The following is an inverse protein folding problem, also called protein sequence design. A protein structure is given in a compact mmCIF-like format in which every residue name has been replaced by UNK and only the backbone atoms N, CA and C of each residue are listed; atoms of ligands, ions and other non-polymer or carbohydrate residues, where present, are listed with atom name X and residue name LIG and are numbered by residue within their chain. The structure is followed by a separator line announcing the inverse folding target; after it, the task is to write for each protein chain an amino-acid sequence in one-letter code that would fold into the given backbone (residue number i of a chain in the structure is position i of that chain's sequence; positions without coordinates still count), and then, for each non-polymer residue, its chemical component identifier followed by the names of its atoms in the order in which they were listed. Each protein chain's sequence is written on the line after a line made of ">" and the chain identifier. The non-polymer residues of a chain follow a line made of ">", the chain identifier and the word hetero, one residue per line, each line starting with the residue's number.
data_IF_225564325437
#
_entry.id   IF_225564325437
#
_cell.length_a   1.000
_cell.length_b   1.000
_cell.length_c   1.000
_cell.angle_alpha   90.00
_cell.angle_beta   90.00
_cell.angle_gamma   90.00
#
_symmetry.space_group_name_H-M   'P 1'
#
loop_
_entity.id
_entity.type
_entity.pdbx_description
1 polymer ?
#
# COMPACT_ATOMS: atom_id res chain seq x y z
N UNK A 1 -27.96 24.59 -3.14
CA UNK A 1 -26.47 25.59 -3.65
C UNK A 1 -25.85 24.79 -4.64
N UNK A 2 -25.15 24.94 -5.39
CA UNK A 2 -23.88 24.23 -6.04
C UNK A 2 -23.16 24.25 -4.93
N UNK A 3 -22.88 22.85 -4.95
CA UNK A 3 -21.82 21.76 -4.19
C UNK A 3 -20.22 22.53 -4.86
N UNK A 4 -19.15 23.10 -4.38
CA UNK A 4 -18.22 23.67 -5.01
C UNK A 4 -16.97 22.97 -4.22
N UNK A 5 -16.05 21.96 -5.28
CA UNK A 5 -15.11 21.71 -5.07
C UNK A 5 -14.03 22.54 -4.00
N UNK A 6 -13.76 22.55 -3.12
CA UNK A 6 -13.12 23.12 -2.34
C UNK A 6 -11.37 23.22 -2.71
N UNK A 7 -11.02 23.99 -2.96
CA UNK A 7 -9.30 23.99 -3.31
C UNK A 7 -8.50 24.73 -2.02
N UNK A 8 -7.05 23.99 -1.47
CA UNK A 8 -6.40 23.98 -0.33
C UNK A 8 -5.57 25.34 -0.80
N UNK A 9 -5.34 26.05 -0.35
CA UNK A 9 -4.77 27.55 -1.04
C UNK A 9 -5.49 28.23 -1.71
N UNK A 10 -6.43 28.32 -1.93
CA UNK A 10 -7.11 29.01 -3.24
C UNK A 10 -8.22 29.61 -2.53
N UNK A 11 -9.15 28.94 -1.91
CA UNK A 11 -10.61 29.40 -1.58
C UNK A 11 -10.36 29.35 -0.10
N UNK A 12 -10.62 30.64 0.68
CA UNK A 12 -10.92 30.75 2.13
C UNK A 12 -12.12 30.39 2.80
N UNK A 13 -11.80 29.45 3.43
CA UNK A 13 -12.84 28.82 4.37
C UNK A 13 -13.89 29.75 5.43
N UNK A 14 -14.97 30.45 4.73
CA UNK A 14 -16.03 31.28 5.74
C UNK A 14 -16.07 30.64 7.09
N UNK A 15 -16.06 31.44 8.44
CA UNK A 15 -16.31 30.77 9.54
C UNK A 15 -17.41 30.02 9.89
N UNK A 16 -18.66 29.75 9.03
CA UNK A 16 -19.90 28.82 8.80
C UNK A 16 -19.59 27.76 8.17
N UNK A 17 -18.34 27.89 7.17
CA UNK A 17 -18.34 26.98 6.16
C UNK A 17 -17.60 25.18 6.42
N UNK A 18 -18.48 24.61 6.58
CA UNK A 18 -17.70 23.28 6.78
C UNK A 18 -17.38 22.19 5.69
N UNK A 19 -15.99 21.68 5.63
CA UNK A 19 -15.61 20.88 4.43
C UNK A 19 -16.02 19.40 4.71
N UNK A 20 -17.48 19.09 3.71
CA UNK A 20 -17.61 17.58 3.49
C UNK A 20 -17.08 16.60 2.80
N UNK A 21 -16.96 15.54 3.23
CA UNK A 21 -16.25 15.12 2.44
C UNK A 21 -17.37 14.16 1.19
N UNK A 22 -16.43 14.36 0.02
CA UNK A 22 -17.15 14.33 -1.25
C UNK A 22 -16.81 12.83 -1.96
N UNK A 23 -17.60 11.32 -1.24
CA UNK A 23 -17.58 10.14 -1.71
C UNK A 23 -17.03 10.08 -2.82
N UNK A 24 -17.87 10.67 -3.72
CA UNK A 24 -17.92 10.36 -5.43
C UNK A 24 -16.26 10.73 -5.73
N UNK A 25 -15.60 11.35 -5.28
CA UNK A 25 -13.99 11.73 -5.56
C UNK A 25 -12.74 10.41 -5.84
N UNK A 26 -13.83 9.67 -4.96
CA UNK A 26 -12.73 8.15 -4.95
C UNK A 26 -13.43 6.97 -5.79
N UNK A 27 -12.66 6.09 -6.65
CA UNK A 27 -13.20 4.96 -7.29
C UNK A 27 -13.43 4.11 -5.77
N UNK A 28 -12.30 3.96 -5.04
CA UNK A 28 -11.97 2.87 -3.99
C UNK A 28 -11.38 3.84 -2.88
N UNK A 29 -12.16 3.81 -1.80
CA UNK A 29 -11.81 4.32 -0.22
C UNK A 29 -12.14 3.44 0.62
N UNK A 30 -11.05 2.53 1.54
CA UNK A 30 -11.18 1.71 2.45
C UNK A 30 -10.54 2.42 3.86
N UNK A 31 -11.18 2.38 5.16
CA UNK A 31 -10.34 2.88 6.01
C UNK A 31 -9.87 1.54 6.79
N UNK A 32 -8.94 0.98 7.40
CA UNK A 32 -8.86 0.00 8.74
C UNK A 32 -7.68 0.95 9.49
N UNK A 33 -8.12 0.50 10.70
CA UNK A 33 -7.20 0.37 12.33
C UNK A 33 -6.41 -0.66 12.65
N UNK A 34 -4.56 -0.45 12.33
CA UNK A 34 -3.69 -0.97 12.79
C UNK A 34 -3.02 -0.95 14.14
N UNK A 35 -3.38 -0.09 14.55
CA UNK A 35 -3.35 0.34 16.35
C UNK A 35 -1.66 1.32 16.55
N UNK A 36 -0.72 0.79 16.33
CA UNK A 36 0.21 2.02 15.82
C UNK A 36 0.50 2.58 14.42
N UNK A 37 1.01 4.10 14.81
CA UNK A 37 0.93 4.87 13.16
C UNK A 37 2.25 3.98 12.84
N UNK A 38 2.09 4.25 11.45
CA UNK A 38 3.51 4.14 10.33
C UNK A 38 3.93 5.32 9.70
N UNK A 39 4.97 5.06 9.51
CA UNK A 39 5.82 6.33 9.04
C UNK A 39 6.07 6.02 7.67
N UNK A 40 6.05 4.81 7.38
CA UNK A 40 6.06 4.12 6.13
C UNK A 40 5.48 2.67 5.72
N UNK A 41 4.99 2.87 4.55
CA UNK A 41 4.70 1.46 4.21
C UNK A 41 5.14 0.91 2.93
N UNK A 42 4.98 0.22 2.05
CA UNK A 42 5.96 -0.06 0.58
C UNK A 42 5.02 -1.28 0.20
N UNK A 43 4.24 -1.06 -1.41
CA UNK A 43 3.34 -2.33 -1.65
C UNK A 43 4.36 -3.78 -2.64
N UNK A 44 4.01 -4.83 -1.99
CA UNK A 44 4.45 -5.79 -2.23
C UNK A 44 4.21 -6.30 -3.50
N UNK A 45 4.96 -6.10 -4.42
CA UNK A 45 4.60 -7.01 -5.99
C UNK A 45 4.09 -8.09 -5.71
N UNK A 46 2.70 -8.89 -5.95
CA UNK A 46 2.59 -9.89 -6.34
C UNK A 46 2.61 -10.77 -7.28
N UNK A 47 1.91 -11.94 -7.76
CA UNK A 47 1.50 -12.47 -8.57
C UNK A 47 0.41 -13.07 -9.58
N UNK A 48 -0.57 -12.07 -9.03
CA UNK A 48 -1.78 -12.88 -8.92
C UNK A 48 -1.88 -12.61 -10.56
N UNK A 49 -1.04 -11.91 -11.42
CA UNK A 49 -1.82 -11.35 -12.99
C UNK A 49 -2.04 -9.87 -13.68
N UNK A 50 -1.95 -9.95 -14.61
CA UNK A 50 -0.83 -8.90 -15.46
C UNK A 50 -2.35 -7.64 -15.03
N UNK A 51 -2.63 -6.83 -15.41
CA UNK A 51 -3.22 -5.39 -15.57
C UNK A 51 -4.46 -6.28 -15.12
N UNK A 52 -4.67 -6.03 -13.63
CA UNK A 52 -5.86 -6.29 -13.04
C UNK A 52 -6.32 -4.79 -12.86
N UNK A 53 -7.21 -4.68 -13.76
CA UNK A 53 -8.70 -3.16 -13.80
C UNK A 53 -9.28 -3.44 -13.30
N UNK A 54 -10.53 -4.85 -13.16
CA UNK A 54 -11.62 -5.00 -12.59
C UNK A 54 -11.81 -5.34 -10.84
N UNK A 55 -12.32 -4.85 -10.29
CA UNK A 55 -12.62 -4.97 -8.88
C UNK A 55 -12.97 -7.52 -8.81
N UNK A 56 -12.86 -7.75 -7.74
CA UNK A 56 -12.33 -6.83 -6.43
C UNK A 56 -10.87 -7.14 -6.75
N UNK A 57 -10.26 -6.51 -6.28
CA UNK A 57 -8.47 -5.56 -6.02
C UNK A 57 -8.13 -6.76 -4.21
N UNK A 58 -6.69 -7.49 -4.96
CA UNK A 58 -6.10 -7.90 -3.70
C UNK A 58 -4.50 -7.48 -3.57
N UNK A 59 -4.43 -6.80 -2.69
CA UNK A 59 -2.92 -5.94 -2.64
C UNK A 59 -2.01 -6.75 -1.02
N UNK A 60 -1.07 -6.64 -1.08
CA UNK A 60 -0.02 -6.56 -0.22
C UNK A 60 0.92 -5.93 0.04
N UNK A 61 1.30 -5.70 1.20
CA UNK A 61 1.82 -4.40 1.73
C UNK A 61 2.92 -4.57 3.30
N UNK A 62 4.00 -3.87 3.13
CA UNK A 62 4.95 -3.90 4.67
C UNK A 62 3.70 -2.27 5.07
N UNK A 63 4.68 -2.11 6.48
CA UNK A 63 4.36 -1.56 7.12
C UNK A 63 5.04 -1.56 8.34
N UNK A 64 6.04 -0.08 8.93
CA UNK A 64 6.94 -0.34 9.47
C UNK A 64 5.88 0.82 10.75
N UNK A 65 6.12 0.42 12.09
CA UNK A 65 5.30 0.89 12.94
C UNK A 65 6.50 2.29 14.02
N UNK A 66 5.62 3.07 14.36
CA UNK A 66 6.39 3.79 15.24
C UNK A 66 5.38 3.93 16.70
N UNK A 67 6.13 3.33 17.56
CA UNK A 67 5.18 2.97 19.19
C UNK A 67 6.44 3.87 20.00
N UNK A 68 5.57 4.25 21.11
CA UNK A 68 6.32 5.10 22.18
C UNK A 68 7.39 4.48 22.91
N UNK A 69 7.35 2.67 22.68
CA UNK A 69 8.66 2.10 23.54
C UNK A 69 9.56 1.43 22.10
N UNK A 70 10.58 1.80 22.56
CA UNK A 70 11.15 0.48 21.18
C UNK A 70 11.22 -1.03 21.17
N UNK A 71 11.07 -1.41 22.13
CA UNK A 71 10.29 -2.63 22.60
C UNK A 71 9.17 -3.43 21.29
N UNK A 72 8.09 -2.25 21.71
CA UNK A 72 6.76 -2.20 20.67
C UNK A 72 6.48 -2.07 19.41
N UNK A 73 7.78 -1.51 19.07
CA UNK A 73 7.91 -1.37 17.26
C UNK A 73 7.81 -3.35 16.56
N UNK A 74 7.06 -3.23 15.35
CA UNK A 74 6.83 -4.69 14.56
C UNK A 74 7.20 -4.04 13.13
N UNK A 75 7.02 -4.90 12.47
CA UNK A 75 6.53 -4.98 11.05
C UNK A 75 5.62 -5.64 10.43
N UNK A 76 4.52 -4.83 10.35
CA UNK A 76 3.25 -5.60 10.02
C UNK A 76 3.35 -5.86 8.63
N UNK A 77 3.28 -6.97 7.99
CA UNK A 77 2.93 -8.20 6.84
C UNK A 77 1.51 -7.92 6.68
N UNK A 78 0.86 -7.28 5.58
CA UNK A 78 -0.56 -7.01 5.23
C UNK A 78 -0.99 -7.84 4.24
N UNK A 79 -2.33 -8.54 4.48
CA UNK A 79 -2.62 -8.51 2.75
C UNK A 79 -4.39 -8.29 3.15
N UNK A 80 -4.64 -7.53 2.11
CA UNK A 80 -5.98 -6.99 1.95
C UNK A 80 -6.52 -7.48 0.29
N UNK A 81 -7.35 -8.18 0.95
CA UNK A 81 -7.89 -8.41 -0.23
C UNK A 81 -9.98 -8.12 -0.12
N UNK A 82 -10.40 -8.99 -1.04
CA UNK A 82 -12.13 -8.34 -1.16
C UNK A 82 -11.94 -6.35 -1.20
N UNK A 83 -10.97 -6.13 -2.03
CA UNK A 83 -11.01 -4.11 -2.31
C UNK A 83 -12.25 -4.00 -3.38
N UNK A 84 -13.17 -3.68 -2.93
CA UNK A 84 -14.60 -3.31 -3.85
C UNK A 84 -14.12 -1.61 -4.26
N UNK A 85 -15.16 -1.75 -5.60
CA UNK A 85 -14.87 0.04 -5.76
C UNK A 85 -15.87 0.04 -6.88
N UNK A 86 -15.90 1.45 -7.66
CA UNK A 86 -16.74 1.75 -8.80
C UNK A 86 -16.06 1.52 -9.82
N UNK A 87 -16.66 0.62 -10.97
CA UNK A 87 -15.83 0.31 -12.19
C UNK A 87 -15.53 1.57 -12.72
N UNK A 88 -14.14 1.59 -13.46
CA UNK A 88 -13.29 2.69 -13.87
C UNK A 88 -14.00 2.69 -15.83
N UNK A 89 -14.82 3.61 -15.92
CA UNK A 89 -15.14 4.12 -17.03
C UNK A 89 -13.34 4.37 -17.83
N UNK A 90 -13.17 3.62 -18.54
CA UNK A 90 -11.88 3.90 -19.42
C UNK A 90 -12.44 4.90 -20.76
N UNK A 91 -11.82 5.97 -20.53
CA UNK A 91 -11.80 7.48 -20.89
C UNK A 91 -13.51 8.09 -21.20
N UNK A 92 -13.48 9.51 -20.97
CA UNK A 92 -14.08 10.24 -21.50
C UNK A 92 -14.46 10.14 -22.87
N UNK A 93 -15.58 9.99 -22.80
CA UNK A 93 -16.06 10.05 -24.83
C UNK A 93 -15.29 11.26 -24.98
N UNK A 94 -14.73 11.94 -25.97
CA UNK A 94 -14.34 12.76 -26.60
C UNK A 94 -15.95 13.91 -27.02
N UNK A 95 -16.26 14.21 -26.70
CA UNK A 95 -17.59 14.90 -27.67
C UNK A 95 -16.85 15.95 -28.40
N UNK A 96 -16.22 15.26 -29.59
CA UNK A 96 -16.24 16.00 -30.83
C UNK A 96 -17.14 16.64 -31.28
N UNK A 97 -17.42 17.93 -30.85
CA UNK A 97 -18.42 19.02 -31.80
C UNK A 97 -17.96 18.85 -33.22
N UNK A 98 -18.34 18.32 -34.62
CA UNK A 98 -18.09 19.10 -35.98
C UNK A 98 -18.45 17.64 -36.74
N UNK A 99 -19.60 17.58 -37.20
CA UNK A 99 -19.78 17.31 -38.51
C UNK A 99 -19.11 16.35 -38.93
N UNK A 100 -19.64 15.21 -39.68
CA UNK A 100 -19.74 14.45 -41.24
C UNK A 100 -19.67 12.88 -41.02
N UNK A 101 -21.15 12.59 -41.33
CA UNK A 101 -21.36 11.11 -41.97
C UNK A 101 -20.08 10.08 -42.15
N UNK A 102 -20.73 8.85 -41.70
CA UNK A 102 -20.79 7.70 -42.09
C UNK A 102 -20.90 6.93 -41.59
N UNK A 103 -21.37 5.83 -41.32
CA UNK A 103 -21.94 4.67 -40.51
C UNK A 103 -21.30 3.70 -40.76
N UNK A 104 -21.79 3.02 -39.24
CA UNK A 104 -20.63 1.81 -38.97
C UNK A 104 -21.76 0.95 -37.91
N UNK A 105 -22.89 0.27 -38.14
CA UNK A 105 -24.10 -0.47 -37.39
C UNK A 105 -22.92 -1.28 -36.24
N UNK A 106 -22.77 -0.67 -35.30
CA UNK A 106 -22.81 -1.65 -34.14
C UNK A 106 -23.92 -1.35 -33.43
N UNK A 107 -25.13 -2.62 -33.47
CA UNK A 107 -26.27 -2.57 -32.84
C UNK A 107 -25.59 -3.16 -31.93
N UNK A 108 -25.14 -2.94 -30.73
CA UNK A 108 -25.29 -3.13 -29.38
C UNK A 108 -26.90 -2.04 -28.71
N UNK A 109 -27.96 -3.39 -28.04
CA UNK A 109 -28.97 -2.75 -27.87
C UNK A 109 -28.63 -2.36 -26.48
N UNK A 110 -29.10 -1.11 -25.92
CA UNK A 110 -29.68 -0.34 -24.86
C UNK A 110 -30.83 -1.64 -24.15
N UNK A 111 -30.27 -2.57 -23.41
CA UNK A 111 -31.01 -2.85 -22.35
C UNK A 111 -30.51 -2.23 -20.78
N UNK A 112 -31.35 -1.30 -20.49
CA UNK A 112 -31.38 -0.21 -19.30
C UNK A 112 -31.80 -1.00 -18.64
N UNK A 113 -30.33 -2.01 -18.10
CA UNK A 113 -30.23 -2.38 -16.75
C UNK A 113 -30.53 -1.20 -15.96
N UNK A 114 -31.28 -1.09 -15.52
CA UNK A 114 -31.81 -0.20 -13.99
C UNK A 114 -31.89 -1.31 -12.69
N UNK A 115 -30.46 -1.59 -12.94
CA UNK A 115 -29.81 -2.55 -11.60
C UNK A 115 -28.73 -1.54 -10.63
N UNK A 116 -29.39 -0.26 -10.47
CA UNK A 116 -29.23 0.31 -8.85
C UNK A 116 -29.62 -0.62 -7.52
N UNK A 117 -28.54 -1.03 -7.11
CA UNK A 117 -28.96 -2.20 -6.23
C UNK A 117 -28.17 -3.65 -6.37
N UNK A 118 -27.50 -4.10 -6.75
CA UNK A 118 -26.63 -5.52 -6.56
C UNK A 118 -25.26 -5.36 -6.66
N UNK A 119 -24.80 -4.52 -6.26
CA UNK A 119 -22.94 -4.39 -6.22
C UNK A 119 -22.83 -4.64 -4.91
N UNK A 120 -22.77 -6.28 -4.74
CA UNK A 120 -22.50 -7.06 -3.51
C UNK A 120 -21.35 -6.44 -2.79
N UNK A 121 -21.61 -5.51 -1.58
CA UNK A 121 -21.03 -5.49 -0.43
C UNK A 121 -20.10 -6.23 0.25
N UNK A 122 -19.00 -6.29 -0.80
CA UNK A 122 -17.54 -7.05 -0.38
C UNK A 122 -16.83 -6.10 0.14
N UNK A 123 -17.40 -6.28 1.81
CA UNK A 123 -16.45 -5.46 2.79
C UNK A 123 -15.11 -5.86 2.35
N UNK A 124 -14.14 -5.05 2.52
CA UNK A 124 -12.57 -5.65 2.53
C UNK A 124 -12.18 -6.10 3.42
N UNK A 125 -11.00 -7.27 3.05
CA UNK A 125 -10.70 -7.70 4.65
C UNK A 125 -9.29 -7.76 4.56
N UNK A 126 -9.01 -7.14 5.97
CA UNK A 126 -7.57 -6.85 6.28
C UNK A 126 -6.65 -8.29 7.06
N UNK A 127 -6.10 -8.70 6.72
CA UNK A 127 -4.79 -9.91 7.23
C UNK A 127 -3.83 -9.02 7.84
N UNK A 128 -3.30 -9.30 8.61
CA UNK A 128 -2.36 -9.02 9.71
C UNK A 128 -1.06 -9.98 9.93
N UNK A 129 -0.11 -10.10 10.13
CA UNK A 129 1.08 -10.69 10.87
C UNK A 129 1.93 -9.47 11.28
N UNK A 130 2.50 -9.86 12.34
CA UNK A 130 3.43 -8.41 13.26
C UNK A 130 4.73 -9.01 13.20
N UNK A 131 5.62 -9.09 13.21
CA UNK A 131 7.00 -9.25 13.59
C UNK A 131 7.98 -8.13 14.25
N UNK A 132 8.42 -8.27 15.17
CA UNK A 132 9.00 -8.18 16.46
C UNK A 132 9.75 -7.16 15.91
N UNK A 133 10.04 -5.78 16.33
CA UNK A 133 11.58 -4.95 15.65
C UNK A 133 11.80 -4.04 16.96
N UNK A 134 13.40 -3.97 16.95
CA UNK A 134 13.53 -3.16 18.06
C UNK A 134 14.10 -1.38 17.37
N UNK A 135 13.39 -0.06 18.15
CA UNK A 135 13.10 0.84 17.47
C UNK A 135 12.00 1.17 16.49
N UNK A 136 11.76 2.49 16.71
CA UNK A 136 11.02 2.89 15.29
C UNK A 136 11.47 2.35 13.66
N UNK A 137 10.55 2.23 13.20
CA UNK A 137 10.99 1.74 11.34
C UNK A 137 10.49 3.22 10.66
N UNK A 138 11.81 3.84 10.47
CA UNK A 138 11.44 4.92 9.44
C UNK A 138 10.95 5.08 8.27
N UNK A 139 11.76 4.02 7.31
CA UNK A 139 11.58 3.25 6.00
C UNK A 139 11.31 1.95 5.98
N UNK A 140 11.08 1.75 4.94
CA UNK A 140 10.73 0.04 5.22
C UNK A 140 10.28 -0.10 3.47
N UNK A 141 11.26 -0.94 2.27
CA UNK A 141 11.38 -1.49 1.57
C UNK A 141 11.31 -2.44 0.81
N UNK A 142 10.16 -3.37 0.34
CA UNK A 142 10.82 -4.46 -0.83
C UNK A 142 11.48 -4.45 -2.02
N UNK A 143 11.84 -5.37 -2.00
CA UNK A 143 12.92 -5.86 -3.07
C UNK A 143 12.14 -5.66 -4.63
N UNK A 144 12.79 -5.09 -5.56
CA UNK A 144 11.67 -4.69 -6.96
C UNK A 144 12.11 -6.87 -7.05
N UNK A 145 13.09 -7.42 -7.32
CA UNK A 145 12.93 -8.52 -7.95
C UNK A 145 12.86 -9.72 -7.13
N UNK A 146 12.10 -10.10 -5.68
CA UNK A 146 12.51 -10.87 -4.90
C UNK A 146 11.02 -9.78 -3.89
N UNK A 147 10.48 -10.01 -3.82
CA UNK A 147 9.03 -9.10 -2.94
C UNK A 147 9.15 -9.73 -1.90
N UNK A 148 9.34 -10.84 -1.51
CA UNK A 148 9.40 -11.28 0.05
C UNK A 148 10.55 -10.96 0.47
N UNK A 149 11.25 -10.21 -0.14
CA UNK A 149 13.12 -9.91 0.83
C UNK A 149 12.48 -8.28 0.98
N UNK A 150 12.78 -7.45 2.46
CA UNK A 150 12.51 -6.21 2.85
C UNK A 150 13.54 -5.50 3.36
N UNK A 151 13.93 -4.87 3.16
CA UNK A 151 14.71 -3.90 4.36
C UNK A 151 14.03 -2.92 5.15
N UNK A 152 14.50 -2.93 6.25
CA UNK A 152 14.29 -1.57 7.12
C UNK A 152 15.28 -0.97 7.83
N UNK A 153 14.88 0.69 7.77
CA UNK A 153 15.98 1.49 8.49
C UNK A 153 15.15 1.94 10.01
N UNK A 154 15.93 1.38 10.72
CA UNK A 154 15.57 2.14 12.11
C UNK A 154 16.31 3.21 12.48
N UNK A 155 15.30 4.17 13.57
CA UNK A 155 15.61 5.24 14.35
C UNK A 155 17.25 4.79 15.12
N UNK A 156 16.81 3.52 15.53
CA UNK A 156 18.56 3.23 16.22
C UNK A 156 19.72 3.21 15.72
N UNK A 157 19.53 3.83 14.26
CA UNK A 157 20.70 3.57 13.72
C UNK A 157 21.47 2.55 12.77
N UNK A 158 20.48 1.89 12.48
CA UNK A 158 21.10 0.20 11.97
C UNK A 158 19.84 -0.23 10.86
N UNK A 159 20.09 -0.97 9.87
CA UNK A 159 19.16 -1.40 8.52
C UNK A 159 19.37 -3.11 8.66
N UNK A 160 18.67 -2.87 8.48
CA UNK A 160 17.92 -4.93 8.60
C UNK A 160 17.22 -5.27 7.85
N UNK A 161 17.70 -6.46 6.59
CA UNK A 161 17.09 -7.45 6.01
C UNK A 161 16.21 -8.14 6.06
N UNK A 162 15.21 -8.24 5.72
CA UNK A 162 14.26 -9.29 6.58
C UNK A 162 13.93 -10.18 5.01
N UNK A 163 13.39 -11.63 5.35
CA UNK A 163 12.53 -12.64 4.69
C UNK A 163 11.11 -12.93 4.99
N UNK A 164 10.59 -12.23 4.26
CA UNK A 164 8.76 -12.48 5.10
C UNK A 164 8.17 -13.32 4.12
N UNK A 165 9.28 -14.68 3.33
CA UNK A 165 8.31 -15.77 2.43
C UNK A 165 7.34 -16.38 3.43
N UNK A 166 7.62 -16.74 4.53
CA UNK A 166 6.75 -17.67 5.44
C UNK A 166 5.71 -17.12 5.89
N UNK A 167 5.63 -15.66 6.13
CA UNK A 167 4.50 -14.87 6.32
C UNK A 167 3.47 -14.17 5.40
N UNK A 168 4.08 -13.71 4.32
CA UNK A 168 3.19 -14.05 2.85
C UNK A 168 2.79 -15.29 2.69
N UNK A 169 3.08 -16.26 2.47
CA UNK A 169 2.62 -17.61 1.90
C UNK A 169 1.42 -17.81 2.57
N UNK A 170 1.94 -18.06 4.25
CA UNK A 170 0.70 -17.91 5.45
C UNK A 170 -0.61 -17.06 4.92
N UNK A 171 -0.27 -15.44 4.75
CA UNK A 171 -1.28 -14.61 4.00
C UNK A 171 -1.82 -15.77 3.17
N UNK A 172 -1.15 -15.85 1.83
CA UNK A 172 -1.83 -16.21 0.85
C UNK A 172 -2.81 -17.35 0.72
N UNK A 173 -2.75 -18.40 1.74
CA UNK A 173 -3.16 -19.43 2.13
C UNK A 173 -4.18 -19.69 2.77
N UNK A 174 -4.08 -18.42 3.84
CA UNK A 174 -5.14 -18.10 4.80
C UNK A 174 -6.83 -17.47 3.97
N UNK A 175 -7.63 -18.05 3.49
CA UNK A 175 -8.97 -18.22 3.54
C UNK A 175 -9.82 -17.27 4.21
N UNK A 176 -9.66 -16.30 4.32
CA UNK A 176 -11.11 -15.44 5.03
C UNK A 176 -11.12 -15.38 6.31
N UNK A 177 -10.40 -16.86 7.13
CA UNK A 177 -10.84 -16.18 8.89
C UNK A 177 -9.49 -15.28 9.49
N UNK A 178 -10.37 -14.27 9.66
CA UNK A 178 -10.00 -12.95 10.67
C UNK A 178 -9.71 -13.39 12.15
N UNK A 179 -8.42 -13.66 12.25
CA UNK A 179 -7.85 -14.38 13.76
C UNK A 179 -8.63 -13.43 14.63
N UNK A 180 -9.83 -13.79 15.57
CA UNK A 180 -10.48 -13.04 16.18
C UNK A 180 -9.78 -13.08 17.40
N UNK A 181 -8.37 -13.28 17.59
CA UNK A 181 -7.22 -12.93 18.68
C UNK A 181 -6.23 -11.78 18.40
N UNK A 182 -5.50 -11.51 19.10
CA UNK A 182 -4.84 -10.50 19.18
C UNK A 182 -3.65 -11.29 18.28
N UNK A 183 -3.33 -10.41 17.36
CA UNK A 183 -2.18 -10.95 15.94
C UNK A 183 -0.83 -10.88 16.83
N UNK A 184 -0.42 -12.48 16.91
CA UNK A 184 0.69 -12.65 17.23
C UNK A 184 1.98 -11.90 16.91
N UNK A 185 3.00 -11.61 17.62
CA UNK A 185 4.02 -11.26 17.22
C UNK A 185 5.13 -11.96 17.22
N UNK A 186 5.51 -12.43 16.27
CA UNK A 186 6.10 -13.51 15.83
C UNK A 186 7.38 -13.02 16.25
N UNK A 187 8.54 -13.58 16.62
CA UNK A 187 10.05 -13.49 16.85
C UNK A 187 10.66 -13.65 15.90
N UNK A 188 10.94 -13.00 14.63
CA UNK A 188 11.72 -13.26 13.69
C UNK A 188 13.58 -12.51 14.51
N UNK A 189 14.50 -13.32 13.34
CA UNK A 189 15.98 -12.36 13.37
C UNK A 189 15.90 -12.08 11.99
N UNK A 190 16.20 -10.78 11.15
CA UNK A 190 16.80 -10.95 10.30
C UNK A 190 17.78 -11.05 9.40
N UNK A 191 18.08 -11.72 8.26
CA UNK A 191 18.82 -11.86 7.49
C UNK A 191 20.06 -11.43 7.59
N UNK A 192 19.87 -10.51 7.45
CA UNK A 192 21.11 -9.27 7.70
C UNK A 192 20.85 -8.16 8.76
N UNK A 193 21.64 -7.80 9.63
CA UNK A 193 21.75 -6.42 10.62
C UNK A 193 22.76 -5.57 10.21
N UNK A 194 22.53 -4.44 9.80
CA UNK A 194 23.94 -3.33 9.46
C UNK A 194 23.75 -2.41 10.72
N UNK A 195 25.20 -2.51 11.47
CA UNK A 195 24.87 -1.08 13.00
C UNK A 195 26.02 0.11 12.11
N UNK A 196 26.16 0.04 10.88
CA UNK A 196 27.90 1.25 10.54
C UNK A 196 26.67 2.66 10.38
N UNK A 197 25.74 2.85 10.56
CA UNK A 197 25.38 4.09 10.97
C UNK A 197 25.59 4.65 12.32
N UNK A 198 26.06 6.18 12.26
CA UNK A 198 26.40 6.90 13.83
C UNK A 198 25.14 7.22 14.39
N UNK A 199 23.92 7.28 12.82
CA UNK A 199 22.69 8.54 13.40
C UNK A 199 21.86 7.75 12.80
N UNK A 200 20.81 8.22 13.01
CA UNK A 200 18.95 7.81 12.46
C UNK A 200 19.75 8.43 10.55
N UNK A 201 18.51 8.43 10.20
CA UNK A 201 18.13 8.26 8.39
C UNK A 201 16.95 7.76 8.19
N UNK A 202 16.46 7.82 6.76
CA UNK A 202 15.12 7.68 6.36
C UNK A 202 15.38 7.02 4.93
N UNK A 203 16.80 7.46 4.09
CA UNK A 203 16.72 7.18 2.78
C UNK A 203 17.16 6.01 2.97
N UNK A 204 16.41 4.93 2.05
CA UNK A 204 16.50 3.49 1.90
C UNK A 204 16.06 3.16 0.65
N UNK A 205 16.75 2.32 -0.63
CA UNK A 205 15.76 2.18 -1.83
C UNK A 205 16.83 0.74 -2.53
N UNK A 206 16.27 0.11 -2.98
CA UNK A 206 16.73 -1.30 -3.53
C UNK A 206 17.05 -0.90 -5.36
N UNK A 207 18.10 -1.25 -5.79
CA UNK A 207 18.23 -1.01 -7.07
C UNK A 207 17.20 -1.79 -7.87
N UNK A 208 16.65 -1.35 -9.14
CA UNK A 208 15.90 -1.87 -9.71
C UNK A 208 16.47 -2.92 -10.97
N UNK A 209 17.31 -2.61 -10.82
CA UNK A 209 18.83 -3.35 -12.31
C UNK A 209 19.45 -4.90 -11.42
N UNK A 210 20.06 -4.59 -10.52
CA UNK A 210 20.44 -5.54 -9.59
C UNK A 210 20.24 -5.82 -8.56
N UNK A 211 19.64 -7.44 -7.97
CA UNK A 211 18.89 -7.89 -7.08
C UNK A 211 20.33 -8.01 -5.89
N UNK A 212 19.91 -7.68 -5.19
CA UNK A 212 20.19 -7.54 -3.60
C UNK A 212 21.45 -5.92 -3.34
N UNK A 213 21.08 -5.42 -4.25
CA UNK A 213 21.42 -3.89 -4.22
C UNK A 213 21.13 -3.35 -3.51
N UNK A 214 21.42 -2.34 -2.46
CA UNK A 214 20.40 -1.80 -1.55
C UNK A 214 21.08 -0.21 -1.41
N UNK A 215 21.21 0.65 -1.61
CA UNK A 215 21.66 1.78 -1.24
C UNK A 215 20.84 2.72 0.13
N UNK A 216 21.68 3.19 1.23
CA UNK A 216 21.08 3.49 2.13
C UNK A 216 21.85 4.63 2.80
N UNK A 217 20.87 5.34 3.30
CA UNK A 217 21.41 7.16 3.48
C UNK A 217 21.08 7.62 5.13
N UNK A 218 21.98 7.90 5.71
CA UNK A 218 22.15 8.49 7.38
C UNK A 218 21.95 10.16 6.92
N UNK A 219 21.77 10.77 7.91
CA UNK A 219 21.73 12.96 8.22
C UNK A 219 23.34 12.91 7.95
N UNK A 220 23.94 11.86 8.19
CA UNK A 220 25.54 12.04 7.87
C UNK A 220 26.27 11.90 6.24
N UNK A 221 25.51 11.69 5.44
CA UNK A 221 26.17 11.58 4.03
C UNK A 221 26.76 10.45 3.82
N UNK A 222 26.52 9.38 4.72
CA UNK A 222 27.21 7.84 4.06
C UNK A 222 26.21 6.98 3.19
N UNK A 223 26.66 7.07 2.04
CA UNK A 223 25.78 6.22 1.30
C UNK A 223 26.62 4.57 1.43
N UNK A 224 25.74 3.15 1.47
CA UNK A 224 26.56 2.11 1.22
C UNK A 224 25.52 1.21 0.45
N UNK A 225 26.47 0.68 -0.23
CA UNK A 225 25.98 0.09 -0.99
C UNK A 225 25.99 -1.97 -0.61
N UNK A 226 24.79 -2.22 -0.49
CA UNK A 226 25.20 -3.60 0.08
C UNK A 226 25.22 -4.78 -1.76
N UNK A 227 26.03 -5.89 -1.31
CA UNK A 227 25.80 -6.58 -2.58
C UNK A 227 25.73 -7.98 -2.18
N UNK A 228 24.98 -9.05 -1.58
CA UNK A 228 24.95 -10.25 -0.80
C UNK A 228 23.97 -10.99 -0.97
N UNK A 229 22.98 -11.49 -2.41
CA UNK A 229 22.60 -12.54 -2.38
C UNK A 229 23.36 -13.23 -3.54
N UNK A 230 24.10 -14.41 -3.10
CA UNK A 230 24.75 -15.51 -3.96
C UNK A 230 23.79 -16.43 -4.04
#
# INVERSE_FOLDING_TARGET
>A
MPTKVWQPGVDKLGEEEELECDPTAYNSLHAFHIGWPCLSFDVVRDSLGLLRTDFPHTVYFFAGTQAEKPDWNSIGIFKVSNVSGKKRELVPSKTTAGDSDMDTDNNDSDEDSEDEEEGGSATPVLQLRKVAHRGCINRIRAMTQNPHICASWSDAGYVQIWDFSTHLNALAESETEVPRGASSVFNQAPLFNFKGHKDEGYAIDWSPRVAGRLVTGNMERYFLLFSSLH
#
